data_IF_945306701182
#
_entry.id   IF_945306701182
#
_cell.length_a   1.000
_cell.length_b   1.000
_cell.length_c   1.000
_cell.angle_alpha   90.00
_cell.angle_beta   90.00
_cell.angle_gamma   90.00
#
_symmetry.space_group_name_H-M   'P 1'
#
loop_
_entity.id
_entity.type
_entity.pdbx_description
1 polymer ?
#
# COMPACT_ATOMS: atom_id res chain seq x y z
N UNK A 1 2.71 17.66 -7.44
CA UNK A 1 2.74 18.37 -6.19
C UNK A 1 3.00 17.13 -5.18
N UNK A 2 3.85 17.67 -4.45
CA UNK A 2 4.12 16.23 -3.17
C UNK A 2 2.94 16.63 -2.51
N UNK A 3 2.01 15.87 -2.36
CA UNK A 3 1.24 15.56 -1.11
C UNK A 3 1.69 15.36 0.27
N UNK A 4 1.58 16.33 0.97
CA UNK A 4 2.89 15.90 2.65
C UNK A 4 1.56 15.19 3.58
N UNK A 5 1.78 13.66 3.21
CA UNK A 5 0.70 12.80 3.60
C UNK A 5 1.46 12.21 5.53
N UNK A 6 0.00 12.84 6.15
CA UNK A 6 0.58 12.01 7.71
C UNK A 6 0.75 10.69 7.64
N UNK A 7 1.37 10.11 8.73
CA UNK A 7 1.79 8.73 8.90
C UNK A 7 0.91 8.32 9.74
N UNK A 8 0.37 7.16 8.51
CA UNK A 8 -0.88 6.44 8.86
C UNK A 8 -1.08 4.75 9.05
N UNK A 9 -1.14 3.90 9.83
CA UNK A 9 -1.37 2.81 10.71
C UNK A 9 -2.31 2.01 10.51
N UNK A 10 -2.77 0.79 9.50
CA UNK A 10 -3.63 -0.06 10.01
C UNK A 10 -3.31 -1.58 9.94
N UNK A 11 -4.15 -2.70 10.30
CA UNK A 11 -3.60 -4.07 10.10
C UNK A 11 -3.75 -3.96 8.33
N UNK A 12 -2.49 -5.15 7.62
CA UNK A 12 -3.24 -5.50 6.61
C UNK A 12 -3.71 -6.85 6.16
N UNK A 13 -4.22 -7.24 7.19
CA UNK A 13 -4.58 -8.83 7.53
C UNK A 13 -6.33 -8.55 7.68
N UNK A 14 -6.86 -9.85 7.41
CA UNK A 14 -8.36 -9.52 8.08
C UNK A 14 -8.20 -9.73 9.38
N UNK A 15 -9.49 -9.09 9.91
CA UNK A 15 -9.51 -9.39 11.68
C UNK A 15 -9.75 -10.43 12.26
N UNK A 16 -9.73 -10.88 13.38
CA UNK A 16 -9.83 -12.40 13.92
C UNK A 16 -8.25 -12.68 14.51
N UNK A 17 -8.19 -14.20 14.92
CA UNK A 17 -7.02 -15.34 15.28
C UNK A 17 -6.81 -16.19 14.15
N UNK A 18 -5.37 -15.52 13.91
CA UNK A 18 -4.45 -15.92 12.95
C UNK A 18 -3.10 -16.51 13.26
N UNK A 19 -2.84 -17.45 12.47
CA UNK A 19 -1.32 -17.81 13.18
C UNK A 19 -0.08 -16.31 12.61
N UNK A 20 -0.37 -15.74 11.87
CA UNK A 20 0.41 -14.27 11.68
C UNK A 20 -1.01 -12.89 11.29
N UNK A 21 -0.46 -11.96 11.70
CA UNK A 21 -1.36 -10.33 11.34
C UNK A 21 0.31 -9.89 11.01
N UNK A 22 -0.45 -8.99 9.79
CA UNK A 22 0.65 -8.09 9.44
C UNK A 22 -0.06 -6.56 9.75
N UNK A 23 0.93 -5.35 10.29
CA UNK A 23 0.32 -4.33 10.57
C UNK A 23 1.31 -3.75 9.45
N UNK A 24 0.83 -2.64 8.90
CA UNK A 24 1.18 -1.88 8.17
C UNK A 24 1.53 -0.30 8.42
N UNK A 25 2.21 0.13 8.24
CA UNK A 25 2.79 1.97 8.52
C UNK A 25 3.60 2.51 7.70
N UNK A 26 2.81 3.15 6.85
CA UNK A 26 3.22 4.23 5.80
C UNK A 26 3.45 5.59 5.82
N UNK A 27 4.11 6.34 5.31
CA UNK A 27 4.72 7.91 5.67
C UNK A 27 5.45 8.25 6.38
N UNK A 28 5.90 9.53 6.16
CA UNK A 28 7.50 10.23 7.02
C UNK A 28 7.87 9.86 7.80
N UNK A 29 6.79 9.27 9.02
CA UNK A 29 7.93 8.72 10.39
C UNK A 29 7.67 7.09 10.68
N UNK A 30 7.14 6.81 9.47
CA UNK A 30 7.13 4.86 9.33
C UNK A 30 8.77 4.37 9.55
N UNK A 31 9.64 4.49 9.09
CA UNK A 31 11.04 4.48 9.51
C UNK A 31 11.10 4.08 11.37
N UNK A 32 10.94 5.71 11.70
CA UNK A 32 10.95 6.00 13.12
C UNK A 32 10.26 5.19 14.15
N UNK A 33 8.85 4.96 13.51
CA UNK A 33 8.21 4.07 14.48
C UNK A 33 8.31 2.68 14.49
N UNK A 34 8.33 2.43 13.47
CA UNK A 34 9.11 0.82 12.79
C UNK A 34 10.58 0.79 13.90
N UNK A 35 11.31 1.22 14.16
CA UNK A 35 12.07 1.15 14.70
C UNK A 35 11.94 1.41 16.19
N UNK A 36 11.26 2.21 16.62
CA UNK A 36 11.17 2.17 17.90
C UNK A 36 10.31 1.22 18.63
N UNK A 37 9.48 0.37 17.84
CA UNK A 37 8.78 -0.61 18.09
C UNK A 37 9.62 -2.09 18.12
N UNK A 38 10.29 -2.57 16.80
CA UNK A 38 10.79 -3.62 16.09
C UNK A 38 12.59 -3.20 16.96
N UNK A 39 12.82 -2.68 17.39
CA UNK A 39 14.72 -1.82 16.90
C UNK A 39 15.10 -1.63 15.74
N UNK A 40 16.24 -1.53 15.01
CA UNK A 40 17.27 -0.73 14.05
C UNK A 40 16.60 -1.97 12.54
N UNK A 41 15.80 -0.99 12.15
CA UNK A 41 15.11 -1.54 10.37
C UNK A 41 16.24 -0.63 9.45
N UNK A 42 17.30 -0.98 9.24
CA UNK A 42 18.21 0.27 8.18
C UNK A 42 18.08 -0.61 6.57
N UNK A 43 17.82 -1.77 7.05
CA UNK A 43 17.98 -2.34 4.87
C UNK A 43 16.95 -2.69 5.00
N UNK A 44 16.58 -1.90 3.51
CA UNK A 44 15.40 -2.05 2.83
C UNK A 44 15.27 -3.67 1.93
N UNK A 45 13.74 -3.94 2.23
CA UNK A 45 13.49 -5.24 1.46
C UNK A 45 14.01 -6.24 2.10
N UNK A 46 14.77 -6.49 3.28
CA UNK A 46 14.91 -7.58 4.34
C UNK A 46 14.43 -8.24 5.30
N UNK A 47 13.19 -9.01 5.27
CA UNK A 47 12.78 -9.38 6.63
C UNK A 47 13.60 -10.02 7.71
N UNK A 48 13.76 -9.49 9.10
CA UNK A 48 14.25 -9.60 10.12
C UNK A 48 13.55 -10.31 11.25
N UNK A 49 13.49 -10.68 12.09
CA UNK A 49 13.03 -11.29 13.36
C UNK A 49 13.36 -10.32 14.13
N UNK A 50 12.57 -9.78 15.13
CA UNK A 50 12.49 -8.24 15.98
C UNK A 50 12.06 -8.87 17.10
N UNK A 51 12.22 -8.42 18.15
CA UNK A 51 11.05 -8.32 19.54
C UNK A 51 10.21 -7.04 19.33
N UNK A 52 8.77 -6.98 19.56
CA UNK A 52 7.84 -6.32 19.29
C UNK A 52 7.81 -5.77 20.59
N UNK A 53 7.96 -4.40 20.77
CA UNK A 53 8.28 -3.74 21.95
C UNK A 53 7.13 -2.39 22.42
N UNK A 54 6.56 -2.33 23.17
CA UNK A 54 5.57 -0.78 23.98
C UNK A 54 6.89 0.10 24.08
N UNK A 55 5.93 1.07 24.55
CA UNK A 55 6.78 2.39 24.89
C UNK A 55 7.45 1.58 26.09
N UNK A 56 7.14 1.34 27.48
CA UNK A 56 7.85 0.83 28.90
C UNK A 56 8.78 -0.30 28.64
N UNK A 57 9.27 -0.34 26.94
CA UNK A 57 10.56 -1.31 26.67
C UNK A 57 9.99 -2.83 26.68
N UNK A 58 9.10 -3.42 27.26
CA UNK A 58 8.25 -4.61 27.55
C UNK A 58 8.32 -5.38 26.09
N UNK A 59 8.77 -6.44 26.17
CA UNK A 59 8.01 -7.25 24.81
C UNK A 59 6.88 -7.50 24.69
N UNK A 60 5.93 -7.06 23.95
CA UNK A 60 4.51 -7.70 23.43
C UNK A 60 4.28 -8.65 22.96
N UNK A 61 5.45 -9.13 22.09
CA UNK A 61 5.32 -10.56 21.04
C UNK A 61 6.69 -10.41 20.32
N UNK A 62 7.63 -11.42 19.49
CA UNK A 62 8.05 -11.34 18.34
C UNK A 62 7.63 -12.00 17.63
N UNK A 63 8.22 -11.34 16.25
CA UNK A 63 7.52 -11.24 15.39
C UNK A 63 9.19 -11.09 13.94
N UNK A 64 8.14 -10.63 13.07
CA UNK A 64 9.54 -10.03 11.84
C UNK A 64 9.09 -8.79 11.15
N UNK A 65 10.07 -8.07 11.07
CA UNK A 65 9.83 -6.93 10.74
C UNK A 65 10.26 -6.55 9.11
N UNK A 66 10.03 -5.81 8.27
CA UNK A 66 10.25 -5.71 6.97
C UNK A 66 10.61 -3.80 6.51
N UNK A 67 11.31 -3.53 6.21
CA UNK A 67 11.10 -1.99 5.59
C UNK A 67 10.70 -2.05 4.12
N UNK A 68 10.39 -1.32 3.83
CA UNK A 68 10.34 -0.90 2.08
C UNK A 68 10.40 0.77 1.89
N UNK A 69 11.97 1.17 1.39
CA UNK A 69 11.91 2.52 1.31
C UNK A 69 11.45 3.22 0.06
N UNK A 70 10.67 4.24 0.03
CA UNK A 70 9.87 5.04 -1.07
C UNK A 70 11.19 5.13 -1.96
N UNK A 71 10.68 5.21 -3.59
CA UNK A 71 9.51 5.00 -4.14
C UNK A 71 9.13 3.38 -4.43
N UNK A 72 9.81 2.34 -3.78
CA UNK A 72 10.13 0.84 -3.92
C UNK A 72 9.23 0.61 -3.02
N UNK A 73 7.80 0.95 -2.43
CA UNK A 73 7.19 0.85 -1.64
C UNK A 73 5.88 0.61 -2.36
N UNK A 74 4.33 -0.17 -1.66
CA UNK A 74 3.34 -0.15 -2.17
C UNK A 74 2.66 1.00 -2.32
N UNK A 75 2.97 1.89 -1.62
CA UNK A 75 1.95 3.07 -1.78
C UNK A 75 3.40 4.68 -2.17
N UNK A 76 4.64 4.28 -2.54
CA UNK A 76 5.26 5.28 -2.62
C UNK A 76 6.20 5.80 -1.79
N UNK A 77 6.08 5.63 -0.36
CA UNK A 77 6.41 6.29 0.79
C UNK A 77 7.32 4.90 1.61
N UNK A 78 8.37 5.69 2.48
CA UNK A 78 8.24 4.77 3.55
C UNK A 78 7.32 3.82 4.30
N UNK A 79 7.53 2.98 4.10
CA UNK A 79 6.72 1.99 4.37
C UNK A 79 7.33 0.64 5.53
N UNK A 80 6.62 0.52 6.61
CA UNK A 80 7.26 -0.80 7.37
C UNK A 80 6.30 -1.23 7.67
N UNK A 81 6.23 -3.19 7.30
CA UNK A 81 5.67 -4.27 8.17
C UNK A 81 5.74 -4.71 8.81
N UNK A 82 4.90 -5.00 9.98
CA UNK A 82 5.36 -5.68 11.42
C UNK A 82 4.26 -6.82 11.35
N UNK A 83 5.22 -7.80 11.60
CA UNK A 83 4.44 -9.35 11.32
C UNK A 83 5.07 -9.84 12.37
N UNK A 84 2.87 -9.90 13.00
CA UNK A 84 2.93 -10.27 14.81
C UNK A 84 1.90 -11.70 14.67
N UNK A 85 1.50 -12.49 15.57
CA UNK A 85 1.00 -13.22 15.98
C UNK A 85 -0.44 -12.55 15.98
N UNK A 86 -1.33 -13.44 15.05
CA UNK A 86 -2.89 -13.05 14.85
C UNK A 86 -3.50 -13.12 16.24
N UNK A 87 -3.28 -12.30 17.03
CA UNK A 87 -4.06 -11.87 18.06
C UNK A 87 -4.87 -10.38 18.35
N UNK A 88 -5.74 -10.05 18.62
CA UNK A 88 -6.34 -9.24 17.99
C UNK A 88 -5.81 -7.90 19.48
N UNK A 89 -5.44 -8.63 20.30
CA UNK A 89 -4.72 -7.60 21.23
C UNK A 89 -3.37 -7.06 21.16
N UNK A 90 -2.64 -8.18 20.75
CA UNK A 90 -1.10 -7.72 20.21
C UNK A 90 -1.55 -6.73 18.93
N UNK A 91 -2.11 -7.03 18.50
CA UNK A 91 -2.47 -5.95 16.94
C UNK A 91 -2.92 -4.18 17.50
N UNK A 92 -3.79 -4.67 18.57
CA UNK A 92 -4.57 -3.40 18.92
C UNK A 92 -2.85 -2.70 19.90
N UNK A 93 -2.65 -3.34 20.69
CA UNK A 93 -1.18 -2.99 21.60
C UNK A 93 -0.23 -2.18 20.27
N UNK A 94 -0.13 -2.83 19.68
CA UNK A 94 0.92 -2.26 18.14
C UNK A 94 0.46 -1.32 17.42
N UNK A 95 -0.95 -1.30 17.25
CA UNK A 95 -1.37 0.22 16.55
C UNK A 95 -1.48 1.20 17.73
N UNK A 96 -1.69 0.76 19.10
CA UNK A 96 -1.74 2.10 19.94
C UNK A 96 0.13 2.72 19.62
N UNK A 97 0.53 1.81 20.28
CA UNK A 97 2.00 2.32 20.22
C UNK A 97 2.72 3.16 18.76
N UNK A 98 2.30 2.87 17.88
CA UNK A 98 2.57 3.56 16.25
C UNK A 98 1.37 4.87 16.54
N UNK A 99 0.06 5.16 17.02
CA UNK A 99 -0.73 6.47 17.59
C UNK A 99 0.15 7.41 18.64
N UNK A 100 0.30 6.54 19.20
CA UNK A 100 1.49 7.47 20.11
C UNK A 100 2.68 8.19 20.08
N UNK A 101 3.17 7.58 18.71
CA UNK A 101 3.80 8.34 18.14
C UNK A 101 3.94 9.06 16.88
N UNK A 102 2.98 9.52 17.07
CA UNK A 102 2.29 10.46 15.53
C UNK A 102 1.78 9.67 14.56
N UNK A 103 1.72 8.41 14.53
CA UNK A 103 0.69 8.05 13.20
C UNK A 103 -0.86 8.18 13.65
N UNK A 104 -1.33 8.05 12.52
CA UNK A 104 -3.30 8.16 12.33
C UNK A 104 -3.49 6.78 12.33
N UNK A 105 -4.41 6.81 12.26
CA UNK A 105 -5.35 5.29 11.91
C UNK A 105 -5.47 5.36 10.58
N UNK A 106 -5.28 4.66 9.33
CA UNK A 106 -5.29 4.60 7.97
C UNK A 106 -7.35 4.64 7.76
N UNK A 107 -7.52 5.57 6.43
CA UNK A 107 -8.95 4.92 5.98
C UNK A 107 -9.05 4.00 5.24
N UNK A 108 -10.01 3.11 5.35
CA UNK A 108 -10.47 2.31 4.24
C UNK A 108 -10.33 2.70 2.90
N UNK A 109 -9.13 1.88 2.13
CA UNK A 109 -8.62 1.82 1.00
C UNK A 109 -7.85 2.48 1.43
N UNK A 110 -7.32 3.51 2.10
CA UNK A 110 -6.26 4.63 1.73
C UNK A 110 -4.53 4.43 1.53
N UNK A 111 -3.79 3.10 2.16
CA UNK A 111 -2.74 2.91 1.35
C UNK A 111 -2.57 2.70 -0.34
N UNK A 112 -4.14 2.26 -0.82
CA UNK A 112 -4.02 1.78 -2.39
C UNK A 112 -4.75 3.46 -2.93
N UNK A 113 -5.06 4.27 -2.36
CA UNK A 113 -5.87 5.75 -2.56
C UNK A 113 -4.29 6.35 -2.51
N UNK A 114 -3.36 5.85 -1.92
CA UNK A 114 -1.80 6.51 -1.60
C UNK A 114 -0.81 6.31 -2.98
N UNK A 115 -1.27 4.91 -3.47
CA UNK A 115 -0.39 4.34 -3.81
C UNK A 115 -1.03 5.16 -5.54
N UNK A 116 -2.14 5.18 -6.10
CA UNK A 116 -3.03 6.15 -7.04
C UNK A 116 -2.03 7.40 -6.77
N UNK A 117 -2.42 8.57 -5.86
CA UNK A 117 -1.63 9.42 -5.54
C UNK A 117 -0.65 9.45 -5.73
N UNK A 118 0.15 8.93 -5.70
CA UNK A 118 2.15 8.97 -5.66
C UNK A 118 2.42 8.12 -7.20
N UNK A 119 1.24 8.10 -8.35
CA UNK A 119 1.18 7.09 -9.32
C UNK A 119 2.47 6.42 -9.77
N UNK A 120 2.13 5.11 -8.62
CA UNK A 120 2.52 3.81 -8.54
C UNK A 120 1.39 2.90 -9.36
N UNK A 121 -0.08 3.18 -9.56
CA UNK A 121 -0.80 2.83 -9.89
C UNK A 121 -1.81 3.64 -10.09
N UNK A 122 -2.52 3.27 -11.69
CA UNK A 122 -3.54 4.17 -12.31
C UNK A 122 -5.16 3.43 -11.68
N UNK A 123 -5.67 4.37 -11.60
CA UNK A 123 -6.97 4.41 -11.22
C UNK A 123 -7.80 3.21 -11.21
N UNK A 124 -7.92 2.62 -12.74
CA UNK A 124 -8.22 1.29 -12.92
C UNK A 124 -7.79 0.17 -12.14
N UNK A 125 -6.54 0.52 -12.42
CA UNK A 125 -5.19 -0.61 -11.27
C UNK A 125 -5.98 -0.54 -9.83
N UNK A 126 -6.09 0.52 -9.16
CA UNK A 126 -6.53 1.08 -8.08
C UNK A 126 -7.86 0.19 -7.22
N UNK A 127 -9.06 0.56 -8.45
CA UNK A 127 -10.42 -0.48 -8.41
C UNK A 127 -9.99 -1.69 -8.63
N UNK A 128 -9.04 -2.39 -9.28
CA UNK A 128 -9.20 -3.89 -9.39
C UNK A 128 -8.40 -4.45 -8.23
N UNK A 129 -7.23 -3.28 -7.32
CA UNK A 129 -7.38 -4.44 -5.67
C UNK A 129 -8.67 -4.62 -5.23
N UNK A 130 -9.60 -3.92 -5.10
CA UNK A 130 -10.45 -3.88 -4.10
C UNK A 130 -11.46 -5.36 -4.84
N UNK A 131 -11.87 -4.91 -6.17
CA UNK A 131 -12.52 -6.82 -6.78
C UNK A 131 -11.31 -8.05 -6.83
N UNK A 132 -10.30 -7.69 -6.88
CA UNK A 132 -9.20 -8.62 -6.06
C UNK A 132 -9.65 -9.76 -5.48
N UNK A 133 -9.45 -9.04 -4.06
CA UNK A 133 -9.62 -8.97 -2.67
C UNK A 133 -11.26 -9.88 -2.52
N UNK A 134 -12.34 -9.22 -3.22
CA UNK A 134 -13.61 -9.12 -3.23
C UNK A 134 -14.13 -10.36 -4.05
N UNK A 135 -13.46 -11.08 -4.96
CA UNK A 135 -13.52 -12.27 -5.72
C UNK A 135 -13.75 -13.59 -5.20
N UNK A 136 -14.75 -14.07 -6.16
CA UNK A 136 -15.73 -15.32 -5.26
C UNK A 136 -15.02 -16.54 -6.14
N UNK A 137 -14.85 -16.21 -7.44
CA UNK A 137 -14.55 -17.13 -8.51
C UNK A 137 -13.46 -17.22 -9.02
N UNK A 138 -12.71 -18.10 -9.60
CA UNK A 138 -11.06 -18.49 -10.36
C UNK A 138 -11.05 -17.28 -11.68
N UNK A 139 -12.27 -16.91 -12.33
CA UNK A 139 -12.78 -16.21 -13.40
C UNK A 139 -12.36 -14.67 -12.66
N UNK A 140 -13.12 -14.13 -11.93
CA UNK A 140 -13.02 -13.10 -11.19
C UNK A 140 -11.51 -12.51 -10.69
N UNK A 141 -11.00 -13.46 -10.09
CA UNK A 141 -9.45 -13.38 -9.63
C UNK A 141 -8.66 -13.06 -10.58
N UNK A 142 -8.90 -13.51 -12.42
CA UNK A 142 -7.89 -13.60 -13.16
C UNK A 142 -8.75 -12.86 -13.55
N UNK A 143 -9.48 -11.96 -14.23
CA UNK A 143 -10.11 -10.64 -14.36
C UNK A 143 -9.50 -9.42 -14.10
N UNK A 144 -10.11 -9.26 -12.55
CA UNK A 144 -8.77 -8.65 -11.60
C UNK A 144 -7.60 -8.35 -11.74
N UNK A 145 -6.61 -9.75 -11.80
CA UNK A 145 -5.50 -9.49 -11.51
C UNK A 145 -4.77 -9.03 -13.10
N UNK A 146 -5.75 -9.15 -14.36
CA UNK A 146 -5.19 -8.92 -15.67
C UNK A 146 -5.61 -7.23 -15.51
N UNK A 147 -6.60 -6.68 -15.23
CA UNK A 147 -6.57 -5.12 -14.98
C UNK A 147 -5.18 -4.49 -13.89
N UNK A 148 -5.28 -5.64 -12.99
CA UNK A 148 -4.51 -4.87 -12.24
C UNK A 148 -2.90 -4.62 -12.71
N UNK A 149 -2.81 -5.73 -13.82
CA UNK A 149 -1.40 -5.56 -14.27
C UNK A 149 -1.38 -4.54 -15.51
N UNK A 150 -2.36 -4.15 -15.15
CA UNK A 150 -2.72 -2.55 -16.43
C UNK A 150 -2.53 -2.73 -17.73
N UNK A 151 -2.91 -4.41 -18.34
CA UNK A 151 -3.67 -4.63 -19.37
C UNK A 151 -4.70 -3.74 -19.97
N UNK A 152 -5.55 -3.52 -19.26
CA UNK A 152 -6.90 -3.04 -19.06
C UNK A 152 -6.53 -1.39 -19.95
N UNK A 153 -5.56 -0.31 -19.29
CA UNK A 153 -5.23 0.78 -19.49
C UNK A 153 -4.26 0.66 -20.52
N UNK A 154 -3.51 -0.44 -21.16
CA UNK A 154 -2.47 0.00 -22.16
C UNK A 154 -3.72 -0.17 -23.12
N UNK A 155 -5.43 -1.09 -23.14
CA UNK A 155 -5.86 -1.23 -24.26
C UNK A 155 -6.16 0.14 -24.69
N UNK A 156 -6.96 0.80 -23.60
CA UNK A 156 -7.70 2.01 -23.87
C UNK A 156 -6.53 3.04 -24.02
N UNK A 157 -5.41 3.31 -23.76
CA UNK A 157 -4.66 3.95 -24.44
C UNK A 157 -4.31 4.10 -25.67
N UNK A 158 -4.25 2.99 -25.79
CA UNK A 158 -3.90 2.77 -27.79
C UNK A 158 -5.42 3.35 -28.68
N UNK A 159 -6.17 3.11 -27.79
CA UNK A 159 -7.74 3.40 -28.62
C UNK A 159 -7.58 4.77 -28.53
N UNK A 160 -7.01 5.59 -27.25
CA UNK A 160 -6.97 7.28 -27.71
C UNK A 160 -6.17 7.95 -28.17
N UNK A 161 -4.91 7.26 -28.37
CA UNK A 161 -3.88 7.26 -29.19
C UNK A 161 -4.06 7.43 -30.47
N UNK A 162 -4.95 6.25 -31.27
CA UNK A 162 -5.70 6.40 -32.81
C UNK A 162 -6.86 7.40 -32.42
N UNK A 163 -7.78 8.03 -31.70
CA UNK A 163 -8.62 8.91 -31.79
C UNK A 163 -7.64 10.33 -32.24
N UNK A 164 -6.88 10.32 -31.17
CA UNK A 164 -6.16 11.51 -31.26
C UNK A 164 -5.24 11.47 -32.60
N UNK A 165 -4.65 10.77 -33.50
CA UNK A 165 -4.13 10.99 -34.96
C UNK A 165 -5.33 10.87 -35.43
N UNK A 166 -6.63 10.48 -35.87
CA UNK A 166 -7.82 10.66 -36.91
C UNK A 166 -8.30 12.29 -36.15
N UNK A 167 -8.21 12.73 -35.08
CA UNK A 167 -8.38 14.23 -34.84
C UNK A 167 -7.69 14.80 -35.55
N UNK A 168 -6.40 14.93 -35.42
CA UNK A 168 -5.07 15.48 -35.96
C UNK A 168 -5.59 15.37 -37.64
N UNK A 169 -5.62 14.70 -38.36
CA UNK A 169 -6.40 14.28 -39.96
C UNK A 169 -6.86 15.05 -40.29
N UNK A 170 -7.99 15.06 -39.32
CA UNK A 170 -9.50 16.12 -39.37
C UNK A 170 -9.25 17.14 -39.26
N UNK A 171 -8.74 17.93 -38.51
CA UNK A 171 -8.29 19.27 -38.04
C UNK A 171 -7.03 19.70 -39.35
N UNK A 172 -6.07 19.23 -39.57
CA UNK A 172 -5.63 19.25 -40.87
C UNK A 172 -6.41 19.25 -42.28
N UNK A 173 -7.19 18.44 -42.59
CA UNK A 173 -8.46 18.60 -43.61
C UNK A 173 -9.43 20.14 -43.53
N UNK A 174 -9.75 20.81 -41.99
CA UNK A 174 -10.30 21.67 -42.27
C UNK A 174 -9.73 22.82 -42.11
N UNK A 175 -8.31 23.05 -41.86
CA UNK A 175 -7.17 24.04 -41.09
C UNK A 175 -6.88 24.49 -42.77
N UNK A 176 -6.83 23.02 -43.69
CA UNK A 176 -5.78 23.33 -44.86
C UNK A 176 -6.41 22.46 -46.16
N UNK A 177 -7.31 23.28 -46.46
CA UNK A 177 -8.78 22.61 -47.56
C UNK A 177 -7.90 21.95 -49.12
#
# INVERSE_FOLDING_TARGET
VKVDFETIVAPATAPGRSGVAVIRISGPLALQIGGNICGEVSQPMLLRPCSIKNSDKKTVDRGLVVFFKGPASYTGEDVIEIHCHGNPVIVDLIIKEALLQGARVAEPGEFTKRSFLNDKIDLAQAESVADLIAAQTDSAVLGANTSLSGEFSNKINRCIGTLVDLRVVVEVAIDFP
#
